data_IF_087858524565
#
_entry.id   IF_087858524565
#
_cell.length_a   1.000
_cell.length_b   1.000
_cell.length_c   1.000
_cell.angle_alpha   90.00
_cell.angle_beta   90.00
_cell.angle_gamma   90.00
#
_symmetry.space_group_name_H-M   'P 1'
#
loop_
_entity.id
_entity.type
_entity.pdbx_description
1 polymer ?
#
# COMPACT_ATOMS: atom_id res chain seq x y z
N UNK A 1 17.93 32.36 -34.82
CA UNK A 1 17.02 32.94 -33.95
C UNK A 1 16.72 31.84 -32.95
N UNK A 2 17.86 32.40 -31.73
CA UNK A 2 17.61 31.11 -30.65
C UNK A 2 16.99 31.88 -29.91
N UNK A 3 15.18 31.46 -29.49
CA UNK A 3 14.62 31.77 -28.78
C UNK A 3 15.24 31.70 -27.22
N UNK A 4 14.99 32.34 -26.09
CA UNK A 4 15.84 32.47 -24.95
C UNK A 4 14.32 31.78 -23.91
N UNK A 5 14.23 29.93 -23.75
CA UNK A 5 13.58 29.53 -22.67
C UNK A 5 13.30 30.50 -21.48
N UNK A 6 12.49 30.89 -20.69
CA UNK A 6 11.88 31.72 -20.03
C UNK A 6 12.44 30.49 -18.63
N UNK A 7 12.78 31.06 -17.58
CA UNK A 7 13.23 30.43 -16.02
C UNK A 7 12.34 29.78 -15.25
N UNK A 8 11.06 30.16 -15.92
CA UNK A 8 9.97 29.15 -15.28
C UNK A 8 9.82 27.94 -16.17
N UNK A 9 10.35 27.96 -17.88
CA UNK A 9 10.52 26.42 -18.58
C UNK A 9 11.16 25.83 -18.10
N UNK A 10 12.34 26.14 -17.38
CA UNK A 10 13.58 25.64 -17.11
C UNK A 10 12.90 24.77 -15.92
N UNK A 11 12.67 25.22 -15.06
CA UNK A 11 11.84 24.99 -13.69
C UNK A 11 11.10 23.43 -14.03
N UNK A 12 10.41 24.47 -14.77
CA UNK A 12 9.22 22.76 -15.27
C UNK A 12 9.42 21.60 -15.47
N UNK A 13 11.10 21.81 -16.51
CA UNK A 13 11.37 20.65 -17.31
C UNK A 13 12.24 20.21 -16.05
N UNK A 14 12.84 20.51 -15.28
CA UNK A 14 14.16 20.16 -14.23
C UNK A 14 13.05 19.11 -13.71
N UNK A 15 11.58 19.92 -13.01
CA UNK A 15 10.77 19.35 -11.90
C UNK A 15 10.26 18.25 -12.99
N UNK A 16 10.30 17.90 -14.47
CA UNK A 16 9.20 16.77 -14.76
C UNK A 16 10.57 15.58 -14.48
N UNK A 17 11.45 16.10 -14.84
CA UNK A 17 13.34 15.26 -15.35
C UNK A 17 13.40 14.22 -14.06
N UNK A 18 13.45 15.01 -12.94
CA UNK A 18 13.57 14.90 -11.52
C UNK A 18 12.15 13.67 -11.34
N UNK A 19 10.86 14.02 -11.84
CA UNK A 19 10.35 13.23 -11.51
C UNK A 19 9.87 11.29 -11.77
N UNK A 20 10.41 11.68 -13.81
CA UNK A 20 10.70 10.47 -14.01
C UNK A 20 11.52 9.59 -13.96
N UNK A 21 13.41 10.05 -13.34
CA UNK A 21 14.48 9.73 -12.40
C UNK A 21 14.15 9.11 -11.22
N UNK A 22 13.14 9.85 -10.17
CA UNK A 22 12.79 8.86 -9.27
C UNK A 22 11.51 7.96 -9.53
N UNK A 23 10.81 7.47 -10.31
CA UNK A 23 10.01 7.05 -10.88
C UNK A 23 10.82 5.61 -11.70
N UNK A 24 11.52 5.85 -12.11
CA UNK A 24 12.72 4.95 -12.65
C UNK A 24 13.21 4.48 -11.83
N UNK A 25 13.95 5.16 -10.49
CA UNK A 25 14.34 4.41 -9.82
C UNK A 25 13.74 3.56 -8.60
N UNK A 26 12.27 4.23 -8.50
CA UNK A 26 11.46 2.87 -7.59
C UNK A 26 10.93 2.01 -8.60
N UNK A 27 10.93 1.99 -9.91
CA UNK A 27 10.34 0.94 -10.91
C UNK A 27 11.66 0.02 -10.83
N UNK A 28 12.95 0.14 -10.74
CA UNK A 28 13.83 -0.60 -10.58
C UNK A 28 13.82 -1.19 -9.23
N UNK A 29 13.68 -0.70 -7.76
CA UNK A 29 13.87 -1.15 -7.03
C UNK A 29 12.10 -1.98 -6.58
N UNK A 30 11.38 -2.01 -7.33
CA UNK A 30 10.47 -2.70 -7.49
C UNK A 30 10.13 -4.04 -7.72
N UNK A 31 11.00 -3.79 -9.08
CA UNK A 31 11.15 -5.00 -10.22
C UNK A 31 12.19 -5.91 -9.11
N UNK A 32 13.08 -5.61 -8.36
CA UNK A 32 13.63 -6.49 -7.13
C UNK A 32 13.25 -6.86 -6.38
N UNK A 33 12.30 -6.03 -5.96
CA UNK A 33 10.98 -6.51 -4.80
C UNK A 33 10.37 -8.04 -5.44
N UNK A 34 9.91 -7.79 -6.81
CA UNK A 34 9.33 -8.87 -7.23
C UNK A 34 9.98 -9.71 -7.86
N UNK A 35 11.41 -9.69 -8.05
CA UNK A 35 12.41 -10.77 -7.96
C UNK A 35 12.39 -11.60 -6.77
N UNK A 36 12.62 -11.02 -5.71
CA UNK A 36 12.24 -11.75 -4.51
C UNK A 36 11.63 -12.52 -3.89
N UNK A 37 9.90 -11.77 -4.28
CA UNK A 37 8.72 -12.45 -4.04
C UNK A 37 8.80 -13.62 -5.20
N UNK A 38 9.12 -13.74 -6.13
CA UNK A 38 9.27 -14.98 -7.17
C UNK A 38 10.23 -16.14 -6.61
N UNK A 39 11.24 -15.61 -5.99
CA UNK A 39 12.25 -16.64 -5.66
C UNK A 39 11.92 -16.97 -4.13
N UNK A 40 11.09 -16.11 -3.20
CA UNK A 40 10.29 -16.89 -2.10
C UNK A 40 9.33 -17.41 -2.03
N UNK A 41 8.66 -17.42 -3.63
CA UNK A 41 7.38 -18.46 -3.62
C UNK A 41 8.06 -19.66 -4.00
N UNK A 42 8.83 -19.74 -5.03
CA UNK A 42 9.69 -21.11 -5.26
C UNK A 42 10.81 -21.89 -4.35
N UNK A 43 11.25 -21.40 -3.43
CA UNK A 43 11.80 -21.70 -2.08
C UNK A 43 10.58 -22.11 -1.00
N UNK A 44 9.66 -21.55 -1.19
CA UNK A 44 8.37 -21.95 -0.26
C UNK A 44 7.44 -23.21 -0.46
N UNK A 45 7.90 -23.10 -2.22
CA UNK A 45 6.96 -24.44 -2.82
C UNK A 45 7.60 -25.78 -2.23
N UNK A 46 9.07 -25.37 -2.55
CA UNK A 46 10.35 -26.71 -2.09
C UNK A 46 10.41 -26.49 -0.35
N UNK A 47 10.47 -25.85 0.24
CA UNK A 47 10.01 -26.73 1.65
C UNK A 47 8.47 -27.06 2.13
N UNK A 48 7.76 -26.41 1.21
CA UNK A 48 6.78 -27.21 1.83
C UNK A 48 6.25 -28.63 1.33
N UNK A 49 7.11 -28.99 -0.31
CA UNK A 49 6.78 -30.00 -0.56
C UNK A 49 8.31 -31.51 -0.01
N UNK A 50 9.03 -30.28 0.78
CA UNK A 50 10.33 -30.99 1.76
C UNK A 50 9.06 -31.61 3.05
N UNK A 51 8.49 -30.74 3.15
CA UNK A 51 7.56 -31.07 4.28
C UNK A 51 6.75 -32.17 4.53
N UNK A 52 5.85 -32.40 2.92
CA UNK A 52 5.09 -33.58 2.24
C UNK A 52 5.68 -34.60 2.16
N UNK A 53 6.67 -34.16 1.79
CA UNK A 53 7.54 -35.92 1.15
C UNK A 53 8.42 -36.66 2.56
N UNK A 54 8.21 -36.30 3.54
CA UNK A 54 8.54 -36.41 4.92
C UNK A 54 7.56 -37.55 5.38
N UNK A 55 6.01 -37.06 5.04
CA UNK A 55 4.84 -38.03 5.29
C UNK A 55 5.77 -39.75 5.29
N UNK A 56 4.93 -40.43 5.85
CA UNK A 56 5.31 -41.83 5.62
C UNK A 56 4.06 -42.25 4.58
N UNK A 57 4.30 -43.13 3.69
CA UNK A 57 3.28 -43.36 2.88
C UNK A 57 1.53 -43.85 2.96
N UNK A 58 1.74 -44.73 4.59
CA UNK A 58 1.16 -44.46 5.27
C UNK A 58 -0.05 -43.70 5.66
N UNK A 59 0.62 -42.43 6.06
CA UNK A 59 0.10 -41.39 6.35
C UNK A 59 -0.47 -40.08 5.32
N UNK A 60 0.01 -40.61 4.17
CA UNK A 60 -0.51 -40.02 2.76
C UNK A 60 -1.75 -40.63 1.80
N UNK A 61 -2.02 -41.91 2.25
CA UNK A 61 -3.09 -42.81 2.19
C UNK A 61 -4.62 -42.52 2.65
N UNK A 62 -4.06 -41.44 3.79
CA UNK A 62 -5.31 -41.12 4.73
C UNK A 62 -5.80 -39.90 4.17
N UNK A 63 -5.41 -39.53 4.09
CA UNK A 63 -5.54 -38.04 3.66
C UNK A 63 -6.58 -37.42 2.43
N UNK A 64 -7.36 -37.16 2.21
CA UNK A 64 -8.20 -36.66 1.34
C UNK A 64 -7.62 -35.81 0.29
N UNK A 65 -7.83 -35.89 -0.80
CA UNK A 65 -7.62 -34.97 -1.94
C UNK A 65 -7.67 -33.55 -1.55
N UNK A 66 -8.56 -33.37 -1.00
CA UNK A 66 -9.56 -32.03 -0.41
C UNK A 66 -8.69 -31.44 0.69
N UNK A 67 -8.50 -32.52 1.59
CA UNK A 67 -7.45 -32.01 2.80
C UNK A 67 -6.21 -31.62 2.85
N UNK A 68 -5.95 -32.69 1.88
CA UNK A 68 -4.65 -31.86 1.30
C UNK A 68 -4.30 -30.85 0.96
N UNK A 69 -5.51 -30.26 -0.19
CA UNK A 69 -5.15 -28.92 -0.29
C UNK A 69 -5.65 -27.65 0.60
N UNK A 70 -6.05 -28.53 0.99
CA UNK A 70 -6.79 -27.58 2.52
C UNK A 70 -5.89 -27.12 3.77
N UNK A 71 -4.60 -28.36 3.79
CA UNK A 71 -4.00 -28.19 5.17
C UNK A 71 -2.65 -27.33 4.19
N UNK A 72 -2.06 -27.40 3.09
CA UNK A 72 -1.10 -26.53 1.97
C UNK A 72 -1.76 -25.20 1.93
N UNK A 73 -3.03 -24.95 1.59
CA UNK A 73 -3.56 -23.70 1.92
C UNK A 73 -3.28 -23.17 3.05
N UNK A 74 -3.59 -23.72 4.49
CA UNK A 74 -3.50 -23.14 5.43
C UNK A 74 -2.36 -22.86 6.04
N UNK A 75 -0.89 -23.94 4.99
CA UNK A 75 0.49 -23.83 5.35
C UNK A 75 1.65 -22.53 5.06
N UNK A 76 0.47 -22.39 3.78
CA UNK A 76 1.19 -20.58 3.18
C UNK A 76 0.26 -20.18 3.59
N UNK A 77 -1.06 -19.71 3.89
CA UNK A 77 -1.55 -18.94 4.81
C UNK A 77 -0.35 -18.47 6.29
N UNK A 78 -0.08 -19.13 6.94
CA UNK A 78 0.63 -19.15 7.79
C UNK A 78 1.74 -18.52 8.03
N UNK A 79 2.53 -18.95 7.12
CA UNK A 79 3.86 -18.60 6.31
C UNK A 79 3.57 -17.55 5.77
N UNK A 80 3.32 -16.92 5.03
CA UNK A 80 2.72 -15.42 4.56
C UNK A 80 2.58 -14.34 5.70
N UNK A 81 1.86 -15.15 6.52
CA UNK A 81 1.78 -14.10 7.60
C UNK A 81 2.92 -13.76 8.80
N UNK A 82 3.41 -15.03 8.51
CA UNK A 82 4.76 -14.86 9.61
C UNK A 82 5.59 -13.75 8.94
N UNK A 83 6.09 -13.86 7.65
CA UNK A 83 7.07 -13.10 6.96
C UNK A 83 6.53 -11.70 6.92
N UNK A 84 4.99 -11.51 6.50
CA UNK A 84 4.51 -10.17 6.81
C UNK A 84 4.60 -9.61 8.36
N UNK A 85 4.90 -10.51 9.17
CA UNK A 85 4.90 -9.92 10.66
C UNK A 85 6.08 -9.47 10.91
N UNK A 86 7.37 -10.51 10.22
CA UNK A 86 8.63 -10.20 10.36
C UNK A 86 9.00 -9.06 9.80
N UNK A 87 8.59 -8.60 8.74
CA UNK A 87 8.69 -7.50 7.22
C UNK A 87 8.24 -6.03 8.33
N UNK A 88 6.94 -6.22 8.87
CA UNK A 88 6.55 -5.01 9.14
C UNK A 88 6.99 -4.68 11.24
N UNK A 89 8.24 -5.44 11.29
CA UNK A 89 8.71 -5.45 12.96
C UNK A 89 9.44 -3.60 12.87
N UNK A 90 9.72 -3.05 12.28
CA UNK A 90 10.58 -1.67 11.92
C UNK A 90 8.94 -0.45 11.93
N UNK A 91 8.15 -0.82 11.62
CA UNK A 91 6.98 -0.29 11.74
C UNK A 91 6.63 0.72 13.27
N UNK A 92 6.22 1.84 13.00
CA UNK A 92 6.01 2.74 14.23
C UNK A 92 4.57 2.27 14.48
N UNK A 93 3.82 2.34 15.90
CA UNK A 93 2.99 1.89 16.02
C UNK A 93 1.31 2.34 15.23
N UNK A 94 1.83 3.66 15.24
CA UNK A 94 0.58 4.73 14.12
C UNK A 94 0.24 4.19 12.78
N UNK A 95 1.36 3.45 12.21
CA UNK A 95 1.50 2.81 10.53
C UNK A 95 0.96 1.51 11.18
N UNK A 96 0.98 0.47 11.99
CA UNK A 96 0.35 -0.70 12.03
C UNK A 96 -0.99 -0.89 12.40
N UNK A 97 -1.42 -1.91 11.83
CA UNK A 97 -2.61 -2.59 11.63
C UNK A 97 -3.32 -2.29 12.96
N UNK A 98 -4.64 -1.45 13.03
CA UNK A 98 -5.70 -1.41 13.74
C UNK A 98 -7.35 -1.67 13.63
N UNK A 99 -7.86 -2.03 14.20
CA UNK A 99 -9.40 -2.48 13.76
C UNK A 99 -9.68 -0.50 13.36
N UNK A 100 -10.62 -0.70 13.03
CA UNK A 100 -11.34 0.34 12.59
C UNK A 100 -12.67 0.37 12.81
N UNK A 101 -13.79 1.32 12.95
CA UNK A 101 -15.36 1.61 13.38
C UNK A 101 -15.21 1.84 11.86
N UNK A 102 -15.57 1.09 10.75
CA UNK A 102 -16.07 0.71 9.32
C UNK A 102 -17.04 1.82 9.19
N UNK A 103 -17.82 1.97 9.71
CA UNK A 103 -19.49 2.59 9.17
C UNK A 103 -19.17 4.10 9.94
N UNK A 104 -17.94 4.55 10.63
CA UNK A 104 -17.56 5.59 11.31
C UNK A 104 -16.82 6.33 10.18
N UNK A 105 -15.95 5.14 9.16
CA UNK A 105 -15.13 5.50 8.50
C UNK A 105 -15.53 5.53 6.77
N UNK A 106 -16.80 5.08 6.36
CA UNK A 106 -17.40 5.10 5.62
C UNK A 106 -18.48 6.96 5.44
N UNK A 107 -18.63 6.92 6.77
CA UNK A 107 -19.27 8.25 7.22
C UNK A 107 -18.53 9.44 6.87
N UNK A 108 -17.34 9.34 7.45
CA UNK A 108 -16.26 10.35 7.23
C UNK A 108 -16.25 10.58 5.74
N UNK A 109 -15.97 9.24 4.80
CA UNK A 109 -15.38 9.18 3.40
C UNK A 109 -16.97 10.12 2.17
N UNK A 110 -18.29 9.89 3.12
CA UNK A 110 -19.46 10.55 3.07
C UNK A 110 -19.36 11.90 2.22
N UNK A 111 -18.87 12.39 3.94
CA UNK A 111 -18.66 13.87 4.11
C UNK A 111 -17.65 14.51 3.16
N UNK A 112 -17.20 13.75 2.17
CA UNK A 112 -15.89 13.76 1.29
C UNK A 112 -16.56 13.73 -0.10
N UNK A 113 -18.07 13.40 -0.63
CA UNK A 113 -18.54 12.65 -1.65
C UNK A 113 -17.19 11.94 -1.86
N UNK A 114 -16.63 10.71 -1.49
CA UNK A 114 -15.61 10.19 -2.09
C UNK A 114 -16.32 8.51 -2.63
N UNK A 115 -15.98 8.28 -3.78
CA UNK A 115 -16.13 6.96 -4.01
C UNK A 115 -15.59 5.66 -3.41
N UNK A 116 -14.60 6.00 -2.53
CA UNK A 116 -13.79 5.06 -2.00
C UNK A 116 -14.59 4.66 -1.02
N UNK A 117 -15.77 5.14 -0.49
CA UNK A 117 -16.52 4.28 0.85
C UNK A 117 -17.75 3.31 0.21
N UNK A 118 -17.62 3.21 -1.01
CA UNK A 118 -18.51 1.90 -1.53
C UNK A 118 -17.14 0.69 -2.26
N UNK A 119 -17.96 -0.27 -2.15
CA UNK A 119 -17.12 -1.31 -2.68
C UNK A 119 -17.01 -1.47 -4.27
N UNK A 120 -16.07 -1.99 -5.21
CA UNK A 120 -14.94 -2.89 -4.41
C UNK A 120 -13.93 -2.32 -3.31
N UNK A 121 -13.71 -0.68 -3.86
CA UNK A 121 -12.34 0.26 -2.88
C UNK A 121 -12.33 -0.23 -1.60
N UNK A 122 -13.38 0.33 -1.17
CA UNK A 122 -13.45 0.29 0.80
C UNK A 122 -12.75 -0.96 1.30
N UNK A 123 -13.53 -2.02 0.66
CA UNK A 123 -13.14 -3.28 0.84
C UNK A 123 -11.73 -3.57 0.65
N UNK A 124 -11.57 -3.88 -0.78
CA UNK A 124 -10.10 -3.56 -1.21
C UNK A 124 -9.29 -3.34 -0.06
N UNK A 125 -8.90 -1.89 0.40
CA UNK A 125 -8.42 -0.87 1.06
C UNK A 125 -7.85 -1.67 2.65
N UNK A 126 -9.07 -1.71 3.04
CA UNK A 126 -9.26 -2.46 4.66
C UNK A 126 -8.88 -3.88 4.51
N UNK A 127 -8.95 -4.88 3.36
CA UNK A 127 -8.76 -6.21 3.49
C UNK A 127 -6.84 -6.27 2.95
N UNK A 128 -6.62 -5.22 1.93
CA UNK A 128 -5.07 -5.12 1.78
C UNK A 128 -4.45 -4.35 3.13
N UNK A 129 -4.86 -3.58 3.66
CA UNK A 129 -4.37 -2.99 4.73
C UNK A 129 -4.13 -4.13 5.70
N UNK A 130 -5.24 -5.22 6.43
CA UNK A 130 -5.16 -6.13 6.99
C UNK A 130 -3.76 -7.15 6.92
N UNK A 131 -4.13 -7.35 5.54
CA UNK A 131 -2.72 -8.89 4.65
C UNK A 131 -1.45 -8.01 4.90
N UNK A 132 -1.39 -6.50 4.76
CA UNK A 132 0.10 -6.34 4.93
C UNK A 132 0.54 -5.36 6.44
N UNK A 133 -0.30 -5.37 7.52
CA UNK A 133 -0.31 -5.01 8.47
C UNK A 133 0.12 -3.13 8.64
N UNK A 134 -0.78 -2.90 7.72
CA UNK A 134 -0.67 -1.44 7.88
C UNK A 134 -2.37 -0.44 8.09
N UNK A 135 -2.18 0.84 9.27
CA UNK A 135 -3.12 0.90 9.33
C UNK A 135 -3.89 1.82 8.30
N UNK A 136 -5.05 0.94 8.39
CA UNK A 136 -6.29 1.40 7.40
C UNK A 136 -6.54 3.30 7.29
N UNK A 137 -6.33 3.58 8.06
CA UNK A 137 -6.23 4.94 8.16
C UNK A 137 -5.36 6.16 7.88
N UNK A 138 -4.64 5.80 7.63
CA UNK A 138 -3.05 5.64 6.77
C UNK A 138 -2.85 6.11 5.24
N UNK A 139 -3.66 4.79 4.94
CA UNK A 139 -3.88 4.52 3.39
C UNK A 139 -4.81 5.05 2.46
N UNK A 140 -6.41 5.57 3.67
CA UNK A 140 -7.07 6.68 3.39
C UNK A 140 -6.61 8.17 3.53
N UNK A 141 -5.90 8.47 4.48
CA UNK A 141 -5.18 9.86 4.54
C UNK A 141 -4.07 9.88 2.93
N UNK A 142 -3.43 8.98 2.73
CA UNK A 142 -2.63 9.10 1.62
C UNK A 142 -3.55 9.22 0.38
N UNK A 143 -4.71 8.30 0.61
CA UNK A 143 -5.77 9.06 -0.92
C UNK A 143 -6.02 9.91 -0.80
N UNK A 144 -6.12 11.11 0.29
CA UNK A 144 -7.15 11.75 0.60
C UNK A 144 -5.67 13.31 0.02
N UNK A 145 -4.46 12.74 0.46
CA UNK A 145 -3.50 13.73 0.01
C UNK A 145 -3.29 13.88 -1.11
N UNK A 146 -3.35 12.31 -2.15
CA UNK A 146 -3.23 12.27 -3.61
C UNK A 146 -4.25 13.12 -4.38
N UNK A 147 -5.24 12.39 -3.68
CA UNK A 147 -6.75 12.69 -4.97
C UNK A 147 -7.58 13.09 -3.92
N UNK A 148 -7.13 14.00 -3.27
CA UNK A 148 -9.07 14.48 -2.37
C UNK A 148 -9.87 13.60 -1.76
N UNK A 149 -9.32 12.35 -1.46
CA UNK A 149 -10.66 10.89 -1.34
C UNK A 149 -11.48 10.88 -2.64
N UNK A 150 -10.84 11.16 -3.48
CA UNK A 150 -11.36 10.68 -4.60
C UNK A 150 -13.16 11.15 -4.68
N UNK A 151 -13.03 12.53 -5.27
CA UNK A 151 -14.62 12.87 -5.20
C UNK A 151 -15.39 12.10 -6.27
N UNK A 152 -16.74 11.91 -6.24
CA UNK A 152 -17.84 10.97 -7.08
C UNK A 152 -17.62 11.70 -8.51
N UNK A 153 -17.95 13.16 -8.19
CA UNK A 153 -18.25 14.32 -9.32
C UNK A 153 -16.74 14.24 -9.97
N UNK A 154 -16.01 13.51 -9.50
CA UNK A 154 -14.59 14.61 -10.13
C UNK A 154 -14.77 13.71 -11.78
N UNK A 155 -14.26 14.15 -12.54
CA UNK A 155 -13.50 13.77 -13.72
C UNK A 155 -12.71 12.13 -13.72
N UNK A 156 -12.99 11.21 -14.11
CA UNK A 156 -12.00 9.97 -14.03
C UNK A 156 -12.21 9.61 -12.49
N UNK A 157 -12.98 9.79 -11.96
CA UNK A 157 -13.19 9.56 -10.64
C UNK A 157 -13.09 7.73 -10.17
N UNK A 158 -13.20 7.00 -11.27
CA UNK A 158 -13.51 5.67 -11.26
C UNK A 158 -11.67 5.33 -11.68
N UNK A 159 -11.59 5.91 -12.72
CA UNK A 159 -10.04 5.42 -13.34
C UNK A 159 -9.09 5.66 -11.86
N UNK A 160 -9.12 7.31 -11.39
CA UNK A 160 -8.48 7.72 -10.30
C UNK A 160 -8.90 6.75 -9.19
N UNK A 161 -9.79 6.15 -8.65
CA UNK A 161 -10.09 5.05 -7.66
C UNK A 161 -9.42 3.84 -7.88
N UNK A 162 -8.94 3.50 -8.91
CA UNK A 162 -8.39 2.29 -9.10
C UNK A 162 -6.65 2.66 -8.76
N UNK A 163 -6.26 3.86 -9.07
CA UNK A 163 -4.62 3.95 -8.57
C UNK A 163 -4.90 5.46 -7.79
N UNK A 164 -5.87 5.58 -6.27
CA UNK A 164 -5.86 6.72 -5.70
C UNK A 164 -4.58 7.12 -4.95
N UNK A 165 -3.28 6.21 -4.78
CA UNK A 165 -2.17 6.76 -4.28
C UNK A 165 -1.25 7.37 -5.24
N UNK A 166 -1.38 7.20 -6.61
CA UNK A 166 -0.77 7.67 -7.51
C UNK A 166 0.82 6.89 -7.48
N UNK A 167 0.32 5.46 -6.98
CA UNK A 167 1.98 4.35 -7.52
C UNK A 167 2.12 4.79 -9.17
N UNK A 168 3.72 4.84 -8.73
CA UNK A 168 4.07 4.84 -10.15
C UNK A 168 4.06 6.23 -10.96
N UNK A 169 4.27 7.02 -10.91
CA UNK A 169 3.87 8.45 -10.74
C UNK A 169 2.52 8.95 -11.02
N UNK A 170 1.34 8.18 -11.88
CA UNK A 170 0.19 8.83 -11.69
C UNK A 170 -0.62 7.61 -12.17
N UNK A 171 -2.44 7.69 -11.74
CA UNK A 171 -3.26 6.79 -12.17
C UNK A 171 -3.40 6.90 -13.95
N UNK A 172 -2.65 8.12 -14.38
CA UNK A 172 -2.89 8.00 -15.85
C UNK A 172 -2.11 7.34 -16.56
N UNK A 173 -0.42 6.78 -15.68
CA UNK A 173 0.32 6.47 -16.40
C UNK A 173 0.28 4.63 -16.16
N UNK A 174 -0.42 4.32 -15.00
CA UNK A 174 -0.50 3.60 -14.10
C UNK A 174 -1.81 3.22 -13.79
N UNK A 175 -2.64 2.32 -14.54
CA UNK A 175 -4.13 2.52 -14.14
C UNK A 175 -4.54 0.84 -14.03
N UNK A 176 -4.44 0.59 -12.86
CA UNK A 176 -4.52 -0.71 -12.54
C UNK A 176 -5.68 -1.07 -12.08
N UNK A 177 -6.21 -1.89 -10.99
CA UNK A 177 -6.87 -2.30 -9.44
C UNK A 177 -6.91 -1.62 -8.72
N UNK A 178 -7.87 -1.35 -7.44
CA UNK A 178 -7.52 -0.98 -6.13
C UNK A 178 -7.26 -1.88 -5.17
N UNK A 179 -6.41 -3.18 -5.42
CA UNK A 179 -6.24 -4.01 -4.54
C UNK A 179 -4.55 -3.98 -5.05
N UNK A 180 -4.33 -4.09 -6.09
CA UNK A 180 -2.89 -4.12 -6.78
C UNK A 180 -2.51 -2.74 -6.05
N UNK A 181 -3.16 -1.41 -6.35
CA UNK A 181 -2.45 -0.22 -6.18
C UNK A 181 -2.33 0.28 -4.69
N UNK A 182 -3.48 -0.87 -3.86
CA UNK A 182 -3.05 -0.72 -2.94
C UNK A 182 -2.12 -1.27 -2.08
N UNK A 183 -1.68 -2.80 -2.61
CA UNK A 183 -0.56 -3.90 -2.44
C UNK A 183 1.03 -3.21 -2.15
N UNK A 184 1.12 -2.32 -3.78
CA UNK A 184 2.07 -1.16 -4.00
C UNK A 184 2.29 -0.66 -3.29
N UNK A 185 1.33 0.35 -3.28
CA UNK A 185 1.33 1.56 -1.81
C UNK A 185 1.70 0.48 -0.68
N UNK A 186 1.33 -0.12 0.29
CA UNK A 186 1.58 -0.63 1.19
C UNK A 186 3.53 -1.09 1.44
N UNK A 187 3.66 -2.18 0.27
CA UNK A 187 5.36 -2.21 0.36
C UNK A 187 5.58 -1.28 0.05
N UNK A 188 5.56 -0.61 -0.73
CA UNK A 188 6.37 1.14 -0.35
C UNK A 188 6.26 1.54 0.46
N UNK A 189 5.24 1.84 1.59
CA UNK A 189 5.90 2.32 3.20
C UNK A 189 6.18 1.16 3.69
N UNK A 190 5.95 0.34 3.72
CA UNK A 190 6.90 -0.76 4.44
C UNK A 190 8.36 -0.96 4.31
N UNK A 191 9.02 -0.30 2.82
CA UNK A 191 9.99 -0.04 2.49
C UNK A 191 11.03 1.24 2.96
N UNK A 192 10.22 1.83 2.58
CA UNK A 192 10.57 3.32 2.93
C UNK A 192 10.62 3.38 4.62
N UNK A 193 9.60 2.71 5.10
CA UNK A 193 10.26 3.05 6.58
C UNK A 193 11.28 2.42 7.23
N UNK A 194 12.35 1.33 6.42
CA UNK A 194 13.34 0.79 7.27
C UNK A 194 14.14 2.15 7.24
N UNK A 195 15.50 1.31 8.59
CA UNK A 195 16.92 2.16 8.62
C UNK A 195 16.62 3.90 9.23
N UNK A 196 15.12 3.63 9.40
CA UNK A 196 14.42 5.31 10.03
C UNK A 196 15.37 5.26 11.60
N UNK A 197 16.21 6.39 11.49
CA UNK A 197 16.44 6.56 13.34
C UNK A 197 15.15 6.77 13.87
N UNK A 198 15.08 6.47 15.21
CA UNK A 198 14.00 6.81 16.38
C UNK A 198 13.46 8.18 16.46
N UNK A 199 14.30 9.21 16.22
CA UNK A 199 14.02 10.41 16.68
C UNK A 199 14.07 11.06 15.64
N UNK A 200 13.55 10.60 14.28
CA UNK A 200 12.85 10.73 12.91
C UNK A 200 11.25 10.32 12.64
N UNK A 201 10.73 11.18 12.77
CA UNK A 201 9.60 11.37 12.98
C UNK A 201 9.31 10.42 11.35
N UNK A 202 8.01 9.39 11.75
CA UNK A 202 8.26 8.51 10.56
C UNK A 202 7.48 8.82 9.22
N UNK A 203 6.41 9.79 9.21
CA UNK A 203 6.20 10.19 7.84
C UNK A 203 7.13 11.11 7.31
N UNK A 204 8.12 12.21 8.03
CA UNK A 204 9.12 12.97 7.05
C UNK A 204 10.00 11.94 6.86
N UNK A 205 10.25 10.83 7.49
CA UNK A 205 11.05 9.71 6.92
C UNK A 205 11.13 8.79 5.42
N UNK A 206 9.48 8.75 5.57
CA UNK A 206 9.04 8.21 4.14
C UNK A 206 8.69 9.39 3.14
N UNK A 207 8.42 10.68 3.62
CA UNK A 207 8.21 11.17 2.67
C UNK A 207 9.65 12.06 1.52
N UNK A 208 10.66 11.48 2.57
CA UNK A 208 12.06 12.18 1.39
C UNK A 208 12.17 10.72 -0.04
N UNK A 209 11.36 10.30 0.17
CA UNK A 209 11.16 9.17 -0.99
C UNK A 209 9.72 9.26 -1.70
N UNK A 210 9.19 9.23 -1.01
CA UNK A 210 7.48 9.07 -1.44
C UNK A 210 7.03 10.14 -2.28
N UNK A 211 7.01 11.48 -2.25
CA UNK A 211 6.86 12.36 -2.39
C UNK A 211 7.91 13.63 -3.27
N UNK A 212 7.83 14.49 -4.01
CA UNK A 212 8.92 15.40 -4.22
C UNK A 212 8.54 16.82 -3.80
N UNK A 213 7.06 16.59 -3.15
CA UNK A 213 6.74 17.76 -2.37
C UNK A 213 6.88 17.31 -0.79
N UNK A 214 7.82 18.55 -0.92
CA UNK A 214 8.80 18.16 0.84
C UNK A 214 7.47 18.45 1.92
N UNK A 215 6.37 18.83 1.67
CA UNK A 215 5.27 19.29 2.94
C UNK A 215 4.51 17.78 2.66
N UNK A 216 4.54 16.68 1.55
CA UNK A 216 3.47 15.55 1.89
C UNK A 216 2.95 15.21 3.27
N UNK A 217 4.55 14.88 4.00
CA UNK A 217 4.12 14.39 5.29
C UNK A 217 3.43 15.03 6.48
N UNK A 218 2.94 16.26 5.77
CA UNK A 218 2.56 17.23 7.20
C UNK A 218 0.56 17.60 6.39
N UNK A 219 0.32 17.13 4.95
CA UNK A 219 -0.60 17.18 4.76
C UNK A 219 -1.41 15.47 5.04
N UNK A 220 -0.45 14.64 4.56
CA UNK A 220 -1.12 13.12 5.77
C UNK A 220 -1.39 13.04 6.74
N UNK A 221 -0.53 13.44 7.54
CA UNK A 221 -0.77 13.72 8.98
C UNK A 221 -2.04 14.45 9.45
N UNK A 222 -2.17 15.85 9.07
CA UNK A 222 -3.77 16.23 9.05
C UNK A 222 -4.88 15.81 8.67
N UNK A 223 -4.61 14.63 7.66
CA UNK A 223 -5.39 13.95 7.25
C UNK A 223 -6.19 12.44 8.15
N UNK A 224 -4.68 12.50 8.42
CA UNK A 224 -5.07 10.86 9.14
C UNK A 224 -5.45 11.55 10.61
N UNK A 225 -4.99 12.48 11.15
CA UNK A 225 -5.88 13.26 12.31
C UNK A 225 -7.35 13.84 12.19
N UNK A 226 -7.84 13.90 11.31
CA UNK A 226 -9.08 14.58 10.92
C UNK A 226 -9.79 13.30 10.91
N UNK A 227 -9.40 12.17 10.46
CA UNK A 227 -9.85 10.61 9.87
C UNK A 227 -10.19 10.33 11.47
N UNK A 228 -9.33 10.47 12.37
CA UNK A 228 -9.03 9.94 13.86
C UNK A 228 -10.17 10.52 14.41
N UNK A 229 -9.99 11.71 14.52
CA UNK A 229 -10.90 12.97 15.30
C UNK A 229 -12.48 12.57 14.66
N UNK A 230 -12.95 12.17 13.51
CA UNK A 230 -13.95 11.84 13.24
C UNK A 230 -14.53 10.36 13.67
N UNK A 231 -13.55 9.41 13.69
CA UNK A 231 -14.50 8.18 14.10
C UNK A 231 -14.16 8.38 16.09
N UNK A 232 -13.38 8.62 16.42
CA UNK A 232 -13.55 9.10 17.89
C UNK A 232 -14.65 9.68 18.48
N UNK A 233 -15.34 11.02 17.52
CA UNK A 233 -16.80 11.29 18.10
C UNK A 233 -17.60 10.93 17.45
N UNK A 234 -17.86 10.12 16.22
CA UNK A 234 -19.03 9.37 15.70
C UNK A 234 -19.82 8.56 16.47
N UNK A 235 -19.34 7.91 17.64
CA UNK A 235 -20.64 7.40 18.48
C UNK A 235 -20.87 8.80 19.76
N UNK A 236 -20.58 10.00 19.66
CA UNK A 236 -20.80 10.66 20.72
C UNK A 236 -22.51 11.78 20.27
#
# INVERSE_FOLDING_TARGET
MITSMNKKDINFISCSVIVILLCQMLYASIDSAKNVEYTLDSNNKISSLKNINSLTVQQKTKISNNEYVQLNNITNENIIDEKIAESTLHLPEYFTYKNVNTDALKSFLSTRSSILKDDPYFSSILNVSKKFNINPILLFAITGQEQGFVPEEQVSAILIANNPYNVFCSWETYNTDITDSSEIACRTIINLSKDRPESVDPLVWVNRKYSADQNWHSGVRILYNEIVDFINNYEK
#
